data_IF_936642770461
#
_entry.id   IF_936642770461
#
_cell.length_a   1.000
_cell.length_b   1.000
_cell.length_c   1.000
_cell.angle_alpha   90.00
_cell.angle_beta   90.00
_cell.angle_gamma   90.00
#
_symmetry.space_group_name_H-M   'P 1'
#
loop_
_entity.id
_entity.type
_entity.pdbx_description
1 polymer ?
#
# COMPACT_ATOMS: atom_id res chain seq x y z
N UNK A 1 16.73 11.39 -15.20
CA UNK A 1 15.73 10.29 -14.36
C UNK A 1 14.85 10.74 -14.50
N UNK A 2 13.69 9.51 -14.97
CA UNK A 2 12.25 9.82 -15.08
C UNK A 2 11.36 9.41 -14.11
N UNK A 3 11.76 9.10 -12.90
CA UNK A 3 10.80 8.72 -11.54
C UNK A 3 10.14 7.46 -11.97
N UNK A 4 9.38 7.20 -10.93
CA UNK A 4 8.14 6.23 -10.83
C UNK A 4 7.37 7.19 -10.34
N UNK A 5 6.39 7.57 -10.99
CA UNK A 5 5.22 8.54 -11.08
C UNK A 5 3.70 7.77 -10.77
N UNK A 6 3.41 6.26 -11.51
CA UNK A 6 2.54 5.64 -11.24
C UNK A 6 2.20 4.78 -10.21
N UNK A 7 0.74 4.33 -10.18
CA UNK A 7 0.99 3.71 -8.72
C UNK A 7 0.51 2.55 -9.15
N UNK A 8 0.70 1.49 -8.39
CA UNK A 8 0.18 -0.14 -8.57
C UNK A 8 -1.27 -0.43 -7.62
N UNK A 9 -1.90 -0.48 -9.19
CA UNK A 9 -2.96 -0.91 -8.15
C UNK A 9 -2.79 -2.80 -7.26
N UNK A 10 -4.01 -2.61 -6.17
CA UNK A 10 -4.15 -4.26 -5.84
C UNK A 10 -5.01 -5.59 -6.82
N UNK A 11 -5.54 -4.48 -7.79
CA UNK A 11 -6.29 -5.38 -8.47
C UNK A 11 -7.70 -5.96 -7.88
N UNK A 12 -7.88 -5.58 -7.03
CA UNK A 12 -8.78 -6.38 -5.65
C UNK A 12 -10.31 -5.61 -5.56
N UNK A 13 -11.37 -5.94 -5.90
CA UNK A 13 -13.01 -5.52 -5.92
C UNK A 13 -13.28 -4.80 -5.03
N UNK A 14 -13.93 -3.62 -5.51
CA UNK A 14 -13.57 -2.27 -4.45
C UNK A 14 -13.05 -1.03 -4.45
N UNK A 15 -11.58 -1.58 -5.11
CA UNK A 15 -10.69 -0.44 -5.00
C UNK A 15 -11.07 0.55 -5.50
N UNK A 16 -11.83 1.15 -6.68
CA UNK A 16 -12.38 2.18 -7.46
C UNK A 16 -13.37 2.47 -6.43
N UNK A 17 -13.64 2.21 -5.40
CA UNK A 17 -14.30 3.44 -3.96
C UNK A 17 -13.95 4.71 -4.07
N UNK A 18 -14.71 5.49 -3.89
CA UNK A 18 -14.67 6.55 -3.29
C UNK A 18 -13.75 6.44 -1.90
N UNK A 19 -13.23 7.29 -1.91
CA UNK A 19 -12.36 7.33 -0.61
C UNK A 19 -11.30 6.16 -0.63
N UNK A 20 -11.16 5.76 -1.49
CA UNK A 20 -9.65 5.03 -1.90
C UNK A 20 -8.99 5.68 -2.80
N UNK A 21 -7.42 5.91 -2.06
CA UNK A 21 -6.55 6.72 -3.12
C UNK A 21 -5.07 6.52 -3.11
N UNK A 22 -4.21 6.31 -4.17
CA UNK A 22 -2.50 5.86 -3.39
C UNK A 22 -2.14 6.83 -3.16
N UNK A 23 -1.13 6.17 -2.60
CA UNK A 23 -0.38 6.91 -1.74
C UNK A 23 0.88 7.61 -2.13
N UNK A 24 0.93 7.94 -3.53
CA UNK A 24 1.19 8.75 -4.51
C UNK A 24 0.04 9.46 -4.59
N UNK A 25 -0.66 9.48 -5.12
CA UNK A 25 -1.93 10.95 -4.57
C UNK A 25 -2.09 11.91 -3.15
N UNK A 26 -1.93 11.05 -2.07
CA UNK A 26 -2.13 11.38 -1.06
C UNK A 26 -0.56 12.68 -0.43
N UNK A 27 0.84 11.47 -0.88
CA UNK A 27 1.56 12.14 -0.43
C UNK A 27 2.01 13.95 -1.76
N UNK A 28 1.51 13.46 -3.05
CA UNK A 28 1.64 14.74 -3.61
C UNK A 28 0.88 15.64 -2.86
N UNK A 29 -0.54 15.53 -2.70
CA UNK A 29 -1.44 16.55 -2.23
C UNK A 29 -0.64 17.36 -0.99
N UNK A 30 -0.32 16.17 -0.25
CA UNK A 30 0.37 17.11 1.14
C UNK A 30 2.34 18.07 0.45
N UNK A 31 2.54 17.57 -0.27
CA UNK A 31 3.56 18.67 -0.91
C UNK A 31 2.87 19.57 -1.67
N UNK A 32 2.16 19.85 -2.33
CA UNK A 32 1.15 20.75 -2.96
C UNK A 32 0.44 21.30 -1.91
N UNK A 33 0.43 21.49 -0.55
CA UNK A 33 -0.27 22.04 0.13
C UNK A 33 -1.90 21.91 0.46
N UNK A 34 -1.81 20.96 -0.53
CA UNK A 34 -3.40 20.64 -0.43
C UNK A 34 -3.69 19.16 0.51
N UNK A 35 -4.05 19.58 1.95
CA UNK A 35 -4.34 18.60 3.23
C UNK A 35 -5.06 18.26 2.83
N UNK A 36 -5.55 16.55 2.95
CA UNK A 36 -6.61 15.93 2.99
C UNK A 36 -6.67 16.13 4.73
N UNK A 37 -8.30 15.90 4.80
CA UNK A 37 -8.62 15.67 6.07
C UNK A 37 -9.23 14.43 6.40
N UNK A 38 -8.19 14.32 7.43
CA UNK A 38 -8.35 12.77 8.21
C UNK A 38 -9.06 12.47 9.65
N UNK A 39 -9.68 14.03 10.10
CA UNK A 39 -9.87 14.15 11.49
C UNK A 39 -11.08 13.09 11.49
N UNK A 40 -10.84 12.80 12.19
CA UNK A 40 -12.09 11.46 13.03
C UNK A 40 -12.15 10.18 12.47
N UNK A 41 -11.48 10.06 11.09
CA UNK A 41 -11.56 8.67 10.01
C UNK A 41 -11.07 7.56 10.66
N UNK A 42 -11.14 6.44 10.46
CA UNK A 42 -10.34 5.14 10.39
C UNK A 42 -9.75 5.02 9.05
N UNK A 43 -8.35 4.87 8.92
CA UNK A 43 -7.52 4.90 8.17
C UNK A 43 -7.20 3.28 7.77
N UNK A 44 -7.15 3.07 6.61
CA UNK A 44 -6.49 1.81 6.41
C UNK A 44 -5.26 1.69 5.66
N UNK A 45 -4.22 1.64 5.64
CA UNK A 45 -2.96 1.56 4.68
C UNK A 45 -2.51 0.65 4.54
N UNK A 46 -2.32 -0.04 2.69
CA UNK A 46 -2.27 -1.05 2.62
C UNK A 46 -0.48 -1.11 2.00
N UNK A 47 -0.14 -1.60 2.60
CA UNK A 47 1.41 -1.84 2.11
C UNK A 47 2.47 -2.36 3.39
N UNK A 48 3.98 -2.37 3.26
CA UNK A 48 4.55 -2.75 3.48
C UNK A 48 6.35 -2.26 3.85
N UNK A 49 6.04 -1.26 2.71
CA UNK A 49 7.79 -0.53 2.46
C UNK A 49 7.78 0.80 2.99
N UNK A 50 8.77 2.03 2.89
CA UNK A 50 8.80 2.64 3.51
C UNK A 50 7.98 4.03 3.52
N UNK A 51 7.42 4.29 2.04
CA UNK A 51 6.19 4.78 1.38
C UNK A 51 4.64 4.70 2.31
N UNK A 52 4.86 3.35 2.48
CA UNK A 52 3.35 2.59 3.46
C UNK A 52 3.53 3.13 5.00
N UNK A 53 4.97 3.61 5.30
CA UNK A 53 4.94 3.60 7.07
C UNK A 53 5.04 5.54 6.18
N UNK A 54 4.99 6.22 5.73
CA UNK A 54 5.07 7.57 5.43
C UNK A 54 3.71 8.00 5.54
N UNK A 55 3.15 7.13 4.79
CA UNK A 55 1.40 7.59 4.96
C UNK A 55 0.95 6.98 5.83
N UNK A 56 0.96 5.88 6.67
CA UNK A 56 0.46 5.66 7.92
C UNK A 56 1.12 6.67 9.11
N UNK A 57 2.18 7.03 9.14
CA UNK A 57 2.47 8.25 10.23
C UNK A 57 2.10 9.37 9.47
N UNK A 58 1.54 9.82 8.51
CA UNK A 58 1.28 11.29 8.19
C UNK A 58 -0.48 11.02 7.88
N UNK A 59 -1.14 9.80 7.78
CA UNK A 59 -2.52 9.74 8.59
C UNK A 59 -2.89 9.91 9.90
N UNK A 60 -2.00 9.61 10.65
CA UNK A 60 -2.30 9.71 11.96
C UNK A 60 -1.73 11.28 12.53
N UNK A 61 -0.78 11.84 11.92
CA UNK A 61 -0.63 13.68 11.93
C UNK A 61 -1.74 14.10 11.43
N UNK A 62 -2.32 13.96 10.55
CA UNK A 62 -3.71 14.38 9.66
C UNK A 62 -5.11 14.09 10.64
N UNK A 63 -5.11 13.62 11.84
CA UNK A 63 -5.96 13.59 13.00
C UNK A 63 -6.83 12.36 12.82
N UNK A 64 -6.58 11.24 11.85
CA UNK A 64 -6.97 10.27 11.95
C UNK A 64 -7.14 9.68 13.39
N UNK A 65 -8.49 8.89 13.63
CA UNK A 65 -9.12 8.37 14.86
C UNK A 65 -8.28 7.00 15.48
N UNK A 66 -8.15 6.42 14.02
CA UNK A 66 -7.42 5.02 14.22
C UNK A 66 -6.52 4.97 12.50
N UNK A 67 -5.69 4.74 12.91
CA UNK A 67 -4.49 4.03 11.23
C UNK A 67 -4.16 2.89 11.75
N UNK A 68 -4.62 2.04 10.84
CA UNK A 68 -4.10 0.51 10.72
C UNK A 68 -3.27 0.38 9.45
N UNK A 69 -2.42 -0.17 9.71
CA UNK A 69 -1.32 -0.83 8.71
C UNK A 69 -1.53 -2.03 8.08
N UNK A 70 -2.01 -2.50 7.17
CA UNK A 70 -2.36 -3.91 6.49
C UNK A 70 -0.85 -4.82 6.04
N UNK A 71 -0.66 -5.92 6.32
CA UNK A 71 0.56 -6.22 5.04
C UNK A 71 0.44 -7.71 5.24
N UNK A 72 0.62 -8.49 4.52
CA UNK A 72 0.57 -9.79 3.73
C UNK A 72 1.61 -10.42 4.39
N UNK A 73 2.43 -10.16 4.82
CA UNK A 73 4.04 -11.21 5.27
C UNK A 73 4.13 -10.62 6.72
N UNK A 74 5.07 -10.87 7.73
CA UNK A 74 4.96 -10.33 8.95
C UNK A 74 6.14 -8.86 8.72
N UNK A 75 5.97 -8.42 10.11
CA UNK A 75 6.65 -7.44 10.46
C UNK A 75 8.20 -7.35 9.88
N UNK A 76 8.95 -8.64 10.07
CA UNK A 76 9.92 -8.84 10.11
C UNK A 76 10.30 -9.04 8.35
N UNK A 77 9.64 -9.01 7.46
CA UNK A 77 9.55 -9.27 6.20
C UNK A 77 9.31 -8.03 5.58
N UNK A 78 8.70 -6.52 6.06
CA UNK A 78 8.85 -6.05 5.11
C UNK A 78 10.36 -5.44 4.68
N UNK A 79 9.88 -4.56 3.53
CA UNK A 79 10.56 -3.50 3.51
C UNK A 79 10.79 -2.15 3.77
N UNK A 80 10.70 -1.62 4.96
CA UNK A 80 10.39 -0.92 5.59
C UNK A 80 11.92 -0.75 6.28
N UNK A 81 12.46 0.72 6.57
CA UNK A 81 13.41 0.53 7.42
C UNK A 81 12.71 0.13 8.97
N UNK A 82 13.11 -0.47 10.20
CA UNK A 82 12.69 -1.30 10.99
C UNK A 82 12.46 0.19 12.16
N UNK A 83 12.91 0.89 11.36
CA UNK A 83 13.32 2.38 12.83
C UNK A 83 11.90 3.47 12.09
N UNK A 84 11.50 3.03 11.10
CA UNK A 84 9.97 3.78 10.29
C UNK A 84 8.86 3.20 10.91
N UNK A 85 9.22 1.20 10.33
CA UNK A 85 8.08 0.65 11.36
C UNK A 85 7.89 1.49 12.66
N UNK A 86 9.18 1.06 13.77
CA UNK A 86 8.89 1.52 14.88
C UNK A 86 8.28 2.74 15.25
N UNK A 87 8.75 3.57 14.51
CA UNK A 87 7.91 5.07 14.45
C UNK A 87 6.71 5.23 14.13
N UNK A 88 6.17 4.34 13.15
CA UNK A 88 4.82 4.36 13.40
C UNK A 88 3.69 3.62 14.19
N UNK A 89 4.67 2.66 14.68
CA UNK A 89 3.98 2.34 16.14
C UNK A 89 4.01 3.01 17.19
N UNK A 90 5.01 4.23 17.31
CA UNK A 90 5.19 4.72 18.46
C UNK A 90 4.19 6.03 18.26
N UNK A 91 4.10 6.42 16.81
CA UNK A 91 2.59 7.74 16.91
C UNK A 91 1.38 7.04 17.10
N UNK A 92 1.21 5.64 17.41
CA UNK A 92 -0.04 5.61 17.58
C UNK A 92 -0.35 4.15 16.32
N UNK A 93 0.46 4.39 15.57
CA UNK A 93 -0.48 3.23 14.32
C UNK A 93 -0.18 1.83 14.31
N UNK A 94 -1.30 0.92 14.68
CA UNK A 94 -1.46 -0.95 14.66
C UNK A 94 -1.09 -1.08 13.23
N UNK A 95 -0.03 -1.91 13.17
CA UNK A 95 0.63 -2.62 12.01
C UNK A 95 0.27 -4.17 12.28
N UNK A 96 -0.93 -4.27 11.15
CA UNK A 96 -1.38 -5.51 11.27
C UNK A 96 -0.57 -6.56 9.89
N UNK A 97 0.01 -7.45 10.60
CA UNK A 97 0.89 -8.46 9.89
C UNK A 97 -0.28 -9.63 9.14
N UNK A 98 0.17 -10.40 8.48
CA UNK A 98 -0.27 -11.91 7.83
C UNK A 98 -1.53 -11.42 7.12
N UNK A 99 -1.74 -10.46 6.83
CA UNK A 99 -3.08 -9.96 6.66
C UNK A 99 -3.41 -9.67 5.26
N UNK A 100 -3.43 -10.78 4.51
CA UNK A 100 -3.92 -10.46 2.76
C UNK A 100 -5.09 -9.15 2.71
N UNK A 101 -4.99 -8.28 1.55
CA UNK A 101 -6.17 -7.65 1.19
C UNK A 101 -6.82 -8.63 0.30
N UNK A 102 -8.49 -8.79 0.02
CA UNK A 102 -9.22 -9.45 -0.66
C UNK A 102 -9.79 -8.23 -1.12
N UNK A 103 -10.87 -7.52 -0.86
CA UNK A 103 -11.88 -6.92 -1.30
C UNK A 103 -12.47 -5.81 -0.47
N UNK A 104 -12.96 -4.31 -1.19
CA UNK A 104 -13.11 -3.56 -0.40
C UNK A 104 -14.50 -3.32 -0.18
N UNK A 105 -15.10 -3.38 0.90
CA UNK A 105 -16.46 -3.15 0.74
C UNK A 105 -16.54 -1.82 0.79
N UNK A 106 -17.68 -1.60 -0.08
CA UNK A 106 -18.66 -0.01 -0.43
C UNK A 106 -19.69 0.62 0.29
N UNK A 107 -20.06 1.08 1.16
CA UNK A 107 -21.22 1.64 1.45
C UNK A 107 -22.38 1.35 0.28
N UNK A 108 -23.88 2.08 0.30
CA UNK A 108 -24.59 2.86 -0.82
C UNK A 108 -24.33 3.69 -2.04
N UNK A 109 -23.37 4.78 -0.47
CA UNK A 109 -23.06 5.99 -1.43
C UNK A 109 -22.23 5.77 -2.52
N UNK A 110 -20.87 4.10 -2.59
CA UNK A 110 -20.07 4.13 -3.24
C UNK A 110 -18.81 4.52 -2.28
N UNK A 111 -18.73 4.74 -1.22
CA UNK A 111 -17.47 4.78 -0.29
C UNK A 111 -17.46 4.03 0.20
N UNK A 112 -15.61 3.82 0.26
CA UNK A 112 -15.14 2.84 1.05
C UNK A 112 -15.92 2.37 2.59
N UNK A 113 -15.84 1.45 2.88
CA UNK A 113 -16.50 0.88 4.59
C UNK A 113 -15.82 0.36 5.13
N UNK A 114 -15.20 -0.29 4.44
CA UNK A 114 -14.11 -1.58 5.01
C UNK A 114 -13.34 -1.91 3.96
N UNK A 115 -11.89 -2.63 4.68
CA UNK A 115 -11.21 -3.96 4.29
C UNK A 115 -11.13 -5.41 4.47
N UNK A 116 -11.43 -5.88 3.75
CA UNK A 116 -11.84 -7.26 3.90
C UNK A 116 -10.30 -7.95 4.10
N UNK A 117 -9.73 -8.87 4.26
CA UNK A 117 -8.62 -9.52 4.82
C UNK A 117 -8.41 -10.77 5.17
N UNK A 118 -7.52 -12.01 4.28
CA UNK A 118 -7.66 -12.88 4.25
C UNK A 118 -6.34 -13.31 5.10
N UNK A 119 -6.39 -13.83 6.94
CA UNK A 119 -5.54 -14.30 7.24
C UNK A 119 -4.17 -15.30 6.63
N UNK A 120 -3.11 -15.29 6.80
CA UNK A 120 -1.63 -15.61 6.91
C UNK A 120 -1.21 -16.68 6.84
N UNK A 121 -0.43 -17.43 6.85
CA UNK A 121 0.44 -18.20 7.05
C UNK A 121 1.80 -17.90 6.46
N UNK A 122 2.63 -18.19 7.33
CA UNK A 122 4.19 -18.59 6.36
C UNK A 122 4.34 -19.93 5.82
N UNK A 123 4.65 -19.51 4.50
CA UNK A 123 4.85 -20.64 3.55
C UNK A 123 6.23 -20.81 3.26
N UNK A 124 6.33 -21.55 2.30
CA UNK A 124 8.13 -21.84 1.43
C UNK A 124 8.78 -20.02 1.10
N UNK A 125 10.05 -20.45 1.29
CA UNK A 125 10.48 -19.27 0.71
C UNK A 125 9.79 -18.72 -1.02
N UNK A 126 10.04 -17.88 -1.36
CA UNK A 126 10.04 -17.33 -2.82
C UNK A 126 11.40 -17.21 -3.11
N UNK A 127 11.49 -17.26 -4.89
CA UNK A 127 12.50 -17.09 -5.75
C UNK A 127 13.53 -16.10 -5.14
N UNK A 128 12.75 -15.19 -4.38
CA UNK A 128 13.71 -13.74 -4.15
C UNK A 128 14.11 -14.37 -2.55
N UNK A 129 13.97 -15.40 -1.98
CA UNK A 129 14.70 -16.38 -0.72
C UNK A 129 13.85 -15.56 0.67
N UNK A 130 12.36 -14.90 0.07
CA UNK A 130 11.35 -14.17 0.59
C UNK A 130 10.23 -15.57 1.08
N UNK A 131 9.90 -15.33 2.46
CA UNK A 131 8.61 -16.19 3.05
C UNK A 131 7.20 -15.43 2.04
N UNK A 132 7.03 -16.83 1.44
CA UNK A 132 5.79 -16.65 0.97
C UNK A 132 4.51 -16.79 1.64
N UNK A 133 3.60 -15.37 1.74
CA UNK A 133 2.32 -15.51 2.35
C UNK A 133 1.26 -16.81 1.35
N UNK A 134 0.80 -17.78 2.54
CA UNK A 134 -0.47 -19.04 2.05
C UNK A 134 -1.75 -18.34 2.70
N UNK A 135 -2.96 -18.62 2.21
CA UNK A 135 -3.98 -18.38 3.04
C UNK A 135 -4.00 -19.04 4.48
N UNK A 136 -4.40 -18.83 5.70
CA UNK A 136 -4.63 -19.38 6.92
C UNK A 136 -6.11 -20.18 6.25
N UNK A 137 -6.04 -21.37 7.18
CA UNK A 137 -7.57 -21.65 6.77
C UNK A 137 -8.38 -21.60 7.83
N UNK A 138 -8.83 -20.07 8.28
CA UNK A 138 -9.63 -19.13 8.52
C UNK A 138 -9.96 -18.17 8.17
N UNK A 139 -11.50 -17.42 8.50
CA UNK A 139 -12.76 -17.03 7.63
C UNK A 139 -11.85 -15.20 7.15
N UNK A 140 -12.07 -15.26 6.53
CA UNK A 140 -11.56 -13.87 6.35
C UNK A 140 -12.10 -12.58 7.56
N UNK A 141 -11.87 -11.60 7.67
CA UNK A 141 -11.82 -10.34 8.73
C UNK A 141 -11.92 -9.20 8.09
N UNK A 142 -13.36 -8.78 8.84
CA UNK A 142 -13.64 -6.97 8.03
C UNK A 142 -12.77 -5.94 9.26
N UNK A 143 -12.17 -5.27 8.61
CA UNK A 143 -11.73 -4.38 9.40
C UNK A 143 -12.54 -2.89 8.34
N UNK A 144 -12.92 -2.60 9.58
CA UNK A 144 -13.72 -0.87 9.30
C UNK A 144 -12.70 -0.21 8.92
N UNK A 145 -13.12 0.59 7.55
CA UNK A 145 -12.49 2.01 7.48
C UNK A 145 -12.97 3.34 6.59
N UNK A 146 -13.13 4.31 6.91
CA UNK A 146 -13.80 5.55 6.24
C UNK A 146 -13.09 6.09 4.42
N UNK A 147 -11.52 5.37 5.02
CA UNK A 147 -10.50 5.93 4.14
C UNK A 147 -9.71 4.63 4.01
N UNK A 148 -9.05 4.29 2.66
CA UNK A 148 -8.07 3.09 2.32
C UNK A 148 -7.34 4.18 1.29
N UNK A 149 -5.85 3.96 1.79
CA UNK A 149 -4.54 4.44 1.00
C UNK A 149 -3.88 3.19 0.75
N UNK A 150 -3.44 3.04 -0.71
CA UNK A 150 -2.86 1.96 -1.46
C UNK A 150 -1.34 2.36 -1.52
N UNK A 151 -0.48 1.58 -0.71
CA UNK A 151 1.05 2.05 -0.73
C UNK A 151 1.79 0.88 -1.01
N UNK A 152 1.80 -0.31 -2.27
CA UNK A 152 2.19 -1.49 -2.71
C UNK A 152 3.23 -1.38 -3.25
N UNK A 153 3.79 -0.37 -3.69
CA UNK A 153 4.58 0.08 -4.70
C UNK A 153 4.45 1.25 -6.00
N UNK A 154 5.24 1.44 -6.97
CA UNK A 154 5.17 2.43 -7.80
C UNK A 154 5.78 2.20 -9.13
N UNK A 155 5.08 2.24 -9.93
CA UNK A 155 5.61 1.61 -11.40
C UNK A 155 6.32 3.77 -11.93
N UNK A 156 7.14 2.82 -13.12
CA UNK A 156 7.49 3.19 -14.27
C UNK A 156 7.19 3.78 -15.58
N UNK A 157 6.07 5.33 -15.73
CA UNK A 157 5.29 5.05 -17.35
C UNK A 157 6.39 4.68 -18.05
N UNK A 158 6.12 3.32 -19.02
CA UNK A 158 7.23 3.08 -20.25
C UNK A 158 6.72 3.55 -21.20
N UNK A 159 5.15 4.08 -21.70
CA UNK A 159 4.56 3.66 -23.15
C UNK A 159 5.62 4.78 -23.96
N UNK A 160 6.11 6.00 -23.41
CA UNK A 160 6.70 6.63 -24.40
C UNK A 160 8.27 6.17 -24.76
N UNK A 161 8.58 5.06 -23.85
CA UNK A 161 9.98 4.74 -24.12
C UNK A 161 9.80 3.60 -25.30
N UNK A 162 9.06 2.80 -24.99
CA UNK A 162 8.18 1.68 -26.19
C UNK A 162 8.45 2.14 -27.44
N UNK A 163 7.49 3.71 -27.50
CA UNK A 163 7.15 3.54 -28.88
C UNK A 163 8.80 4.72 -29.73
N UNK A 164 9.23 4.88 -28.55
CA UNK A 164 10.58 5.54 -28.94
C UNK A 164 11.61 4.26 -29.31
N UNK A 165 11.19 3.20 -29.16
CA UNK A 165 12.15 2.11 -29.74
C UNK A 165 13.21 1.61 -28.16
N UNK A 166 13.23 1.99 -27.26
CA UNK A 166 14.10 1.60 -25.90
C UNK A 166 13.19 0.35 -25.88
N UNK A 167 14.55 -0.42 -25.29
CA UNK A 167 14.15 -1.90 -25.26
C UNK A 167 13.51 -1.83 -23.62
N UNK A 168 12.71 -2.73 -23.40
CA UNK A 168 12.14 -3.03 -21.70
C UNK A 168 12.07 -4.34 -21.77
N UNK A 169 12.19 -4.74 -20.75
CA UNK A 169 11.91 -5.96 -20.15
C UNK A 169 11.51 -6.17 -18.38
N UNK A 170 10.29 -6.57 -18.47
CA UNK A 170 9.35 -6.22 -17.15
C UNK A 170 9.22 -4.92 -16.41
N UNK A 171 9.11 -4.58 -17.35
CA UNK A 171 8.63 -3.23 -16.95
C UNK A 171 10.29 -2.41 -16.49
N UNK A 172 11.02 -2.36 -17.13
CA UNK A 172 12.32 -1.94 -16.93
C UNK A 172 12.60 -1.33 -18.29
N UNK A 173 13.59 -0.33 -18.14
CA UNK A 173 14.45 -0.23 -19.16
C UNK A 173 15.36 -0.71 -19.43
N UNK A 174 16.21 -1.15 -20.48
CA UNK A 174 17.17 -2.19 -21.08
C UNK A 174 18.72 -0.95 -21.33
N UNK A 175 19.18 -0.70 -20.37
CA UNK A 175 20.66 -0.43 -20.44
C UNK A 175 21.81 -1.68 -20.70
N UNK A 176 22.58 -1.37 -21.70
CA UNK A 176 23.61 -1.57 -22.02
C UNK A 176 24.79 -1.41 -20.70
N UNK A 177 25.40 -2.77 -20.44
CA UNK A 177 26.79 -2.76 -19.43
C UNK A 177 28.23 -1.99 -19.91
N UNK A 178 27.68 -1.19 -20.92
CA UNK A 178 28.95 -0.26 -21.37
C UNK A 178 28.90 0.98 -21.39
N UNK A 179 27.01 1.49 -20.78
CA UNK A 179 27.06 3.12 -20.65
C UNK A 179 27.37 3.62 -19.68
#
# INVERSE_FOLDING_TARGET
AIGAHTDIKTGIPGEDSKNVMSAVEMLRAIGDDVMPDFTGKRVVVIGGGNVAMDVTRSSVRLGASSVTCVYRRRIADMSALPDEVQGAIAEGAEIRELSAPVRIEANEAGEAAALWVQPQIIGLADKSGRPRPDAADQPEERIPADIIVVAIGQGVEIAGFEQAGIPIKRGTLMAESSS
#
